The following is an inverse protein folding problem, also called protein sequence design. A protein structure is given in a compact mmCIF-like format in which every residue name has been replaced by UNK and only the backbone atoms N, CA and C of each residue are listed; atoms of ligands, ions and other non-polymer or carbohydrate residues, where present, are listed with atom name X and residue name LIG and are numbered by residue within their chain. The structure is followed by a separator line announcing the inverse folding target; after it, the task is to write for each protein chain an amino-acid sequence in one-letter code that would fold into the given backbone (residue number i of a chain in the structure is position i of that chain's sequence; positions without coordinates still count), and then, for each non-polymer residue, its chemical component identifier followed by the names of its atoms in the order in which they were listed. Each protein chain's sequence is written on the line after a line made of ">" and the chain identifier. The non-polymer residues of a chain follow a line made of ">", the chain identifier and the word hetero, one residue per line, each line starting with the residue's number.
data_IF_198815244373
#
_entry.id   IF_198815244373
#
_cell.length_a   1.000
_cell.length_b   1.000
_cell.length_c   1.000
_cell.angle_alpha   90.00
_cell.angle_beta   90.00
_cell.angle_gamma   90.00
#
_symmetry.space_group_name_H-M   'P 1'
#
loop_
_entity.id
_entity.type
_entity.pdbx_description
1 polymer ?
#
# COMPACT_ATOMS: atom_id res chain seq x y z
N UNK A 1 9.96 12.68 4.86
CA UNK A 1 9.01 13.27 5.58
C UNK A 1 7.35 12.29 5.45
N UNK A 2 7.21 12.56 4.18
CA UNK A 2 6.07 12.36 3.49
C UNK A 2 5.66 10.52 3.55
N UNK A 3 7.17 9.83 3.21
CA UNK A 3 6.98 8.16 3.51
C UNK A 3 6.57 7.53 4.86
N UNK A 4 7.03 8.41 5.96
CA UNK A 4 6.32 8.25 7.25
C UNK A 4 5.00 8.28 7.41
N UNK A 5 4.88 9.03 6.82
CA UNK A 5 3.21 9.81 6.64
C UNK A 5 2.46 8.42 6.54
N UNK A 6 2.68 8.04 4.85
CA UNK A 6 2.41 6.68 4.01
C UNK A 6 2.53 6.10 4.90
N UNK A 7 3.15 5.06 5.42
CA UNK A 7 3.38 4.17 6.02
C UNK A 7 3.07 4.04 7.45
N UNK A 8 2.88 5.17 7.80
CA UNK A 8 2.03 5.16 9.64
C UNK A 8 0.03 4.78 9.31
N UNK A 9 -0.12 5.68 7.64
CA UNK A 9 -1.51 5.78 7.35
C UNK A 9 -1.48 4.16 6.88
N UNK A 10 -0.57 3.10 6.24
CA UNK A 10 -1.16 1.96 5.80
C UNK A 10 -0.86 0.92 6.66
N UNK A 11 -0.10 1.07 8.09
CA UNK A 11 -0.07 0.62 9.24
C UNK A 11 -1.46 0.37 9.98
N UNK A 12 -1.86 1.73 10.08
CA UNK A 12 -3.53 2.26 10.26
C UNK A 12 -4.54 1.40 9.88
N UNK A 13 -4.69 1.30 8.56
CA UNK A 13 -5.02 0.47 7.82
C UNK A 13 -4.64 -1.37 8.01
N UNK A 14 -3.83 -1.56 7.92
CA UNK A 14 -4.08 -2.95 8.21
C UNK A 14 -4.35 -3.65 9.77
N UNK A 15 -4.16 -2.86 10.96
CA UNK A 15 -5.10 -2.55 11.94
C UNK A 15 -6.52 -2.79 12.02
N UNK A 16 -7.07 -2.33 10.92
CA UNK A 16 -8.61 -2.38 10.99
C UNK A 16 -8.76 -4.15 10.50
N UNK A 17 -10.36 -3.93 11.25
CA UNK A 17 -11.05 -5.28 10.70
C UNK A 17 -11.71 -5.12 9.11
N UNK A 18 -11.23 -6.39 8.37
CA UNK A 18 -11.63 -6.55 6.92
C UNK A 18 -10.69 -7.73 6.28
N UNK A 19 -11.85 -8.14 4.88
CA UNK A 19 -11.57 -9.41 5.25
C UNK A 19 -10.37 -9.59 4.01
N UNK A 20 -10.67 -8.59 2.98
CA UNK A 20 -9.90 -7.80 1.74
C UNK A 20 -10.17 -6.85 1.79
N UNK A 21 -9.30 -5.98 0.54
CA UNK A 21 -9.31 -4.60 0.63
C UNK A 21 -8.81 -4.74 -1.17
N UNK A 22 -9.20 -3.44 -1.60
CA UNK A 22 -8.02 -3.18 -3.10
C UNK A 22 -7.17 -2.09 -3.16
N UNK A 23 -7.04 -1.83 -4.78
CA UNK A 23 -5.21 -0.66 -4.61
C UNK A 23 -6.22 -0.07 -4.45
N UNK A 24 -7.43 1.09 -4.69
CA UNK A 24 -8.12 1.77 -4.61
C UNK A 24 -8.38 2.24 -3.17
N UNK A 25 -8.43 1.81 -2.27
CA UNK A 25 -8.47 1.69 -0.51
C UNK A 25 -6.90 2.22 -0.44
N UNK A 26 -5.70 1.04 -0.61
CA UNK A 26 -4.47 2.08 -0.43
C UNK A 26 -4.06 3.04 -0.91
N UNK A 27 -4.74 3.70 -2.18
CA UNK A 27 -4.47 4.77 -3.23
C UNK A 27 -4.98 5.87 -1.97
N UNK A 28 -6.00 5.83 -1.59
CA UNK A 28 -7.26 6.67 -0.80
C UNK A 28 -6.16 7.27 0.67
N UNK A 29 -5.44 6.23 1.50
CA UNK A 29 -5.45 6.12 2.69
C UNK A 29 -3.61 6.54 2.76
N UNK A 30 -3.18 6.29 1.70
CA UNK A 30 -1.71 6.69 1.73
C UNK A 30 -1.66 8.06 1.24
N UNK A 31 -2.51 8.99 1.02
CA UNK A 31 -2.96 10.49 0.84
C UNK A 31 -1.36 10.95 0.73
N UNK A 32 -0.77 10.44 -0.49
CA UNK A 32 0.62 11.12 -1.08
C UNK A 32 0.70 11.09 -2.49
N UNK A 33 0.95 12.13 -3.29
CA UNK A 33 0.84 12.34 -4.60
C UNK A 33 1.97 11.79 -5.56
N UNK A 34 2.90 11.34 -4.54
CA UNK A 34 3.65 10.14 -4.81
C UNK A 34 3.19 8.89 -5.44
N UNK A 35 2.46 8.46 -4.73
CA UNK A 35 1.36 7.37 -4.79
C UNK A 35 0.51 6.65 -5.54
N UNK A 36 1.14 6.42 -6.93
CA UNK A 36 -0.12 6.85 -7.80
C UNK A 36 -0.71 5.29 -7.96
N UNK A 37 -1.82 5.14 -8.50
CA UNK A 37 -2.28 3.67 -9.02
C UNK A 37 -1.57 2.90 -9.68
N UNK A 38 -0.91 3.47 -11.06
CA UNK A 38 0.30 2.75 -11.64
C UNK A 38 1.43 2.28 -10.56
N UNK A 39 1.43 3.00 -9.49
CA UNK A 39 2.47 2.42 -8.85
C UNK A 39 2.17 1.36 -7.71
N UNK A 40 1.22 1.62 -7.21
CA UNK A 40 0.49 0.84 -6.16
C UNK A 40 0.21 -1.08 -7.36
N UNK A 41 -0.68 -0.91 -8.54
CA UNK A 41 -0.82 -1.93 -9.46
C UNK A 41 1.06 -2.25 -10.23
N UNK A 42 1.38 -2.16 -10.06
CA UNK A 42 3.24 -2.37 -10.35
C UNK A 42 3.70 -3.09 -9.53
N UNK A 43 3.46 -2.37 -7.95
CA UNK A 43 3.82 -3.33 -6.76
C UNK A 43 2.75 -4.80 -6.21
N UNK A 44 1.72 -4.33 -6.69
CA UNK A 44 0.38 -5.06 -6.48
C UNK A 44 1.63 -6.96 -7.66
N UNK A 45 1.39 -6.17 -8.94
CA UNK A 45 1.79 -7.09 -10.12
C UNK A 45 3.38 -7.73 -9.76
N UNK A 46 4.64 -7.33 -9.14
CA UNK A 46 6.02 -7.90 -8.46
C UNK A 46 5.23 -8.70 -7.46
N UNK A 47 4.73 -8.74 -6.87
CA UNK A 47 4.18 -9.16 -5.10
C UNK A 47 3.46 -10.92 -5.70
N UNK A 48 2.73 -10.59 -6.78
CA UNK A 48 2.05 -11.67 -7.22
C UNK A 48 0.45 -11.52 -5.93
N UNK A 49 0.36 -10.08 -6.37
CA UNK A 49 -1.19 -9.78 -5.29
C UNK A 49 -2.08 -9.17 -6.30
N UNK A 50 -3.40 -9.45 -6.03
CA UNK A 50 -4.40 -9.22 -6.86
C UNK A 50 -4.83 -8.35 -6.23
N UNK A 51 -4.44 -6.96 -7.25
CA UNK A 51 -5.28 -5.66 -6.86
C UNK A 51 -6.57 -5.32 -6.44
N UNK A 52 -7.67 -6.24 -7.00
CA UNK A 52 -9.12 -6.05 -6.36
C UNK A 52 -9.00 -6.64 -5.00
N UNK A 53 -8.30 -8.19 -4.41
CA UNK A 53 -8.55 -8.47 -2.79
C UNK A 53 -7.06 -8.73 -2.38
N UNK A 54 -6.94 -8.02 -1.65
CA UNK A 54 -5.52 -7.77 -0.70
C UNK A 54 -6.44 -7.84 0.46
N UNK A 55 -5.30 -9.46 0.85
CA UNK A 55 -5.58 -9.57 2.27
C UNK A 55 -4.41 -9.53 3.32
N UNK A 56 -4.74 -9.05 4.26
CA UNK A 56 -3.73 -8.20 5.46
C UNK A 56 -2.08 -8.94 5.17
N UNK A 57 -2.45 -10.19 5.08
CA UNK A 57 -0.65 -10.53 4.28
C UNK A 57 -0.16 -10.40 3.32
N UNK A 58 -1.32 -9.40 2.21
CA UNK A 58 -0.42 -9.23 0.80
C UNK A 58 -0.18 -7.43 1.12
N UNK A 59 -1.06 -6.89 2.32
CA UNK A 59 -0.89 -5.39 2.50
C UNK A 59 0.68 -5.59 3.46
N UNK A 60 0.80 -6.32 4.38
CA UNK A 60 2.22 -6.56 4.90
C UNK A 60 3.17 -6.62 3.88
N UNK A 61 3.30 -7.33 2.86
CA UNK A 61 4.59 -7.24 2.11
C UNK A 61 4.65 -6.10 1.05
N UNK A 62 2.98 -5.26 1.12
CA UNK A 62 2.67 -4.15 0.36
C UNK A 62 3.70 -2.73 0.93
N UNK A 63 3.57 -2.93 2.52
CA UNK A 63 3.99 -2.31 3.35
C UNK A 63 5.53 -2.31 3.49
N UNK A 64 6.01 -3.93 3.58
CA UNK A 64 7.61 -3.53 3.38
C UNK A 64 8.17 -3.08 1.78
N UNK A 65 7.45 -3.32 0.62
CA UNK A 65 7.81 -3.31 -0.05
C UNK A 65 7.94 -1.46 -0.75
N UNK A 66 7.37 -0.70 0.05
CA UNK A 66 6.97 0.62 0.49
C UNK A 66 8.42 1.50 0.81
N UNK A 67 8.68 0.19 2.16
CA UNK A 67 9.99 0.61 2.91
C UNK A 67 10.88 0.91 2.23
N UNK A 68 11.09 -0.29 1.01
CA UNK A 68 12.17 -0.29 0.50
C UNK A 68 12.54 0.78 -0.43
N UNK A 69 11.30 1.79 -0.98
CA UNK A 69 11.12 2.52 -2.23
C UNK A 69 12.14 3.75 -1.99
N UNK A 70 13.10 4.31 -2.96
CA UNK A 70 13.92 5.50 -2.50
C UNK A 70 13.52 7.08 -2.79
N UNK A 71 12.44 6.69 -3.28
CA UNK A 71 11.82 7.95 -4.35
C UNK A 71 10.45 8.69 -3.55
N UNK A 72 10.21 8.13 -2.32
CA UNK A 72 8.67 8.73 -1.63
C UNK A 72 9.47 9.50 -0.44
N UNK A 73 9.36 11.03 -1.02
CA UNK A 73 9.62 12.51 -0.55
C UNK A 73 8.92 13.08 0.13
#
# INVERSE_FOLDING_TARGET
>A
MEKAKVLRNLEKLLNRDFEFINAGRILIVSNNKNITADLINSLCFKLDIDPNRIYKADLIKFIDSIKDLKEID
#
